data_IF_469434155949
#
_entry.id   IF_469434155949
#
_cell.length_a   1.000
_cell.length_b   1.000
_cell.length_c   1.000
_cell.angle_alpha   90.00
_cell.angle_beta   90.00
_cell.angle_gamma   90.00
#
_symmetry.space_group_name_H-M   'P 1'
#
loop_
_entity.id
_entity.type
_entity.pdbx_description
1 polymer ?
#
# COMPACT_ATOMS: atom_id res chain seq x y z
N UNK A 1 8.29 9.56 -16.32
CA UNK A 1 9.39 10.16 -15.62
C UNK A 1 8.86 10.99 -14.43
N UNK A 2 7.58 11.67 -14.69
CA UNK A 2 7.45 12.30 -13.38
C UNK A 2 7.51 11.58 -12.00
N UNK A 3 7.03 10.22 -12.22
CA UNK A 3 6.87 9.53 -11.12
C UNK A 3 8.41 9.33 -10.13
N UNK A 4 9.01 9.08 -10.74
CA UNK A 4 10.73 9.07 -10.89
C UNK A 4 11.46 10.29 -10.22
N UNK A 5 10.91 11.02 -10.45
CA UNK A 5 11.15 12.69 -10.09
C UNK A 5 10.74 12.97 -8.77
N UNK A 6 9.55 12.53 -8.65
CA UNK A 6 8.89 12.61 -7.42
C UNK A 6 9.29 11.30 -6.36
N UNK A 7 10.49 10.57 -6.20
CA UNK A 7 10.74 9.89 -5.71
C UNK A 7 10.34 8.46 -5.42
N UNK A 8 9.38 7.63 -6.47
CA UNK A 8 9.03 6.57 -6.23
C UNK A 8 9.70 5.47 -7.11
N UNK A 9 10.93 5.24 -6.67
CA UNK A 9 11.80 4.58 -7.66
C UNK A 9 11.55 3.16 -7.06
N UNK A 10 10.80 2.76 -5.95
CA UNK A 10 10.29 1.61 -5.32
C UNK A 10 8.59 1.17 -6.20
N UNK A 11 8.76 0.99 -7.54
CA UNK A 11 7.45 0.77 -8.19
C UNK A 11 8.53 0.63 -10.03
N UNK A 12 8.36 -0.23 -10.34
CA UNK A 12 8.51 -0.78 -11.59
C UNK A 12 7.03 -0.04 -12.99
N UNK A 13 7.13 1.15 -13.36
CA UNK A 13 6.00 1.21 -14.60
C UNK A 13 5.70 0.52 -15.06
N UNK A 14 4.10 0.11 -15.50
CA UNK A 14 4.13 -0.92 -16.67
C UNK A 14 3.34 -0.24 -17.43
N UNK A 15 2.36 1.00 -17.11
CA UNK A 15 1.31 1.39 -17.87
C UNK A 15 0.91 2.68 -17.28
N UNK A 16 1.09 3.66 -18.31
CA UNK A 16 0.70 5.19 -18.04
C UNK A 16 -0.54 5.19 -18.63
N UNK A 17 -1.26 6.24 -17.87
CA UNK A 17 -2.66 6.88 -17.89
C UNK A 17 -1.98 8.53 -17.91
N UNK A 18 -2.84 9.32 -18.12
CA UNK A 18 -3.00 10.79 -18.52
C UNK A 18 -2.12 11.32 -17.49
N UNK A 19 -2.67 10.99 -15.73
CA UNK A 19 -2.46 11.27 -15.06
C UNK A 19 -1.87 10.38 -13.85
N UNK A 20 -2.26 9.34 -14.36
CA UNK A 20 -2.15 8.36 -13.37
C UNK A 20 -0.93 6.94 -13.93
N UNK A 21 -0.39 6.02 -12.98
CA UNK A 21 0.53 5.34 -13.73
C UNK A 21 0.08 3.98 -12.97
N UNK A 22 0.06 2.70 -13.88
CA UNK A 22 0.54 1.48 -13.30
C UNK A 22 1.82 1.04 -13.11
N UNK A 23 2.17 0.25 -11.67
CA UNK A 23 3.17 -0.11 -11.93
C UNK A 23 3.33 -1.67 -10.57
N UNK A 24 4.38 -1.99 -10.77
CA UNK A 24 4.77 -3.81 -9.92
C UNK A 24 5.48 -2.52 -9.20
N UNK A 25 4.83 -2.89 -7.62
CA UNK A 25 5.24 -2.90 -6.50
C UNK A 25 6.71 -3.88 -6.18
N UNK A 26 7.74 -3.32 -6.30
CA UNK A 26 8.85 -3.89 -5.88
C UNK A 26 9.05 -4.32 -4.19
N UNK A 27 8.80 -6.03 -4.17
CA UNK A 27 8.54 -6.34 -2.87
C UNK A 27 9.46 -7.62 -2.93
N UNK A 28 10.75 -7.42 -1.72
CA UNK A 28 11.41 -7.80 -1.20
C UNK A 28 11.36 -9.86 -1.45
N UNK A 29 9.83 -10.05 -0.83
CA UNK A 29 9.31 -11.61 -0.98
C UNK A 29 9.08 -11.91 -1.89
N UNK A 30 9.08 -11.20 -2.94
CA UNK A 30 8.14 -11.60 -4.57
C UNK A 30 8.85 -11.19 -5.44
N UNK A 31 8.32 -12.49 -6.71
CA UNK A 31 9.56 -11.49 -7.95
C UNK A 31 8.12 -11.24 -8.92
N UNK A 32 8.64 -10.11 -9.62
CA UNK A 32 7.31 -8.51 -10.32
C UNK A 32 6.63 -9.45 -10.62
N UNK A 33 6.42 -11.09 -11.44
CA UNK A 33 5.48 -11.48 -11.49
C UNK A 33 4.00 -11.76 -10.70
N UNK A 34 4.31 -11.71 -9.53
CA UNK A 34 3.97 -12.14 -7.93
C UNK A 34 3.39 -10.70 -7.15
N UNK A 35 4.19 -9.82 -7.72
CA UNK A 35 4.40 -8.50 -6.94
C UNK A 35 2.99 -7.84 -7.68
N UNK A 36 2.54 -7.33 -6.40
CA UNK A 36 1.52 -6.62 -6.61
C UNK A 36 1.23 -5.45 -7.63
N UNK A 37 0.05 -5.07 -8.46
CA UNK A 37 -0.10 -3.75 -9.21
C UNK A 37 -0.57 -2.61 -8.16
N UNK A 38 0.33 -1.76 -8.53
CA UNK A 38 -0.57 -0.55 -7.86
C UNK A 38 -0.43 0.36 -9.05
N UNK A 39 -1.48 1.63 -8.39
CA UNK A 39 -2.09 2.47 -9.13
C UNK A 39 -1.48 3.93 -8.33
N UNK A 40 -1.00 4.53 -8.89
CA UNK A 40 -0.27 5.84 -8.28
C UNK A 40 -0.22 7.20 -9.21
N UNK A 41 -0.28 8.07 -8.43
CA UNK A 41 0.42 9.32 -8.96
C UNK A 41 1.57 10.21 -8.14
N UNK A 42 1.62 11.49 -8.14
CA UNK A 42 2.79 12.15 -7.68
C UNK A 42 2.36 11.69 -5.58
N UNK A 43 1.55 11.57 -5.60
CA UNK A 43 1.47 11.86 -3.90
C UNK A 43 1.40 10.40 -3.34
N UNK A 44 0.93 9.39 -4.39
CA UNK A 44 1.43 8.44 -3.90
C UNK A 44 0.50 6.99 -4.63
N UNK A 45 0.64 5.56 -4.07
CA UNK A 45 0.21 4.39 -4.67
C UNK A 45 -0.98 3.63 -4.24
N UNK A 46 -2.10 3.09 -4.46
CA UNK A 46 -2.89 2.20 -4.02
C UNK A 46 -2.65 0.93 -4.76
N UNK A 47 -2.94 -0.35 -4.27
CA UNK A 47 -2.73 -1.94 -4.75
C UNK A 47 -4.00 -2.17 -5.13
N UNK A 48 -4.01 -2.31 -6.89
CA UNK A 48 -5.56 -2.63 -7.24
C UNK A 48 -5.59 -3.89 -7.72
N UNK A 49 -4.26 -5.05 -7.81
CA UNK A 49 -4.42 -6.17 -8.02
C UNK A 49 -3.43 -6.71 -7.05
N UNK A 50 -3.41 -8.31 -6.40
CA UNK A 50 -2.89 -8.91 -5.58
C UNK A 50 -1.25 -9.22 -6.61
N UNK A 51 -1.60 -9.44 -8.15
CA UNK A 51 -0.57 -9.52 -8.74
C UNK A 51 -1.01 -9.22 -10.41
N UNK A 52 0.00 -9.34 -11.03
CA UNK A 52 0.02 -9.12 -13.14
C UNK A 52 -1.19 -10.08 -13.82
N UNK A 53 -0.97 -11.03 -13.08
CA UNK A 53 -2.57 -11.89 -13.51
C UNK A 53 -3.94 -11.56 -13.10
N UNK A 54 -4.29 -11.20 -11.70
CA UNK A 54 -5.19 -10.07 -11.24
C UNK A 54 -5.28 -8.60 -12.07
N UNK A 55 -4.08 -8.23 -12.60
CA UNK A 55 -4.27 -6.90 -13.49
C UNK A 55 -5.76 -6.66 -14.38
N UNK A 56 -6.08 -7.45 -15.16
CA UNK A 56 -7.01 -7.52 -16.17
C UNK A 56 -8.27 -7.29 -15.82
N UNK A 57 -8.67 -8.43 -14.39
CA UNK A 57 -9.88 -8.83 -14.23
C UNK A 57 -10.39 -7.40 -13.48
N UNK A 58 -9.38 -6.56 -12.50
CA UNK A 58 -9.27 -5.63 -11.57
C UNK A 58 -9.28 -4.24 -12.16
N UNK A 59 -8.83 -4.16 -13.34
CA UNK A 59 -9.18 -3.10 -14.30
C UNK A 59 -10.42 -3.17 -15.31
N UNK A 60 -10.93 -3.93 -15.15
CA UNK A 60 -12.46 -4.16 -15.83
C UNK A 60 -13.15 -4.29 -14.92
N UNK A 61 -12.77 -4.43 -13.67
CA UNK A 61 -13.84 -4.33 -12.21
C UNK A 61 -13.91 -2.31 -12.03
N UNK A 62 -13.07 -1.73 -11.74
CA UNK A 62 -12.72 -0.24 -12.17
C UNK A 62 -14.18 0.10 -13.34
N UNK A 63 -13.90 -0.19 -14.38
CA UNK A 63 -14.73 0.21 -15.25
C UNK A 63 -16.19 0.03 -14.96
N UNK A 64 -16.37 -1.10 -14.40
CA UNK A 64 -18.19 -1.63 -13.90
C UNK A 64 -18.23 -0.58 -13.15
N UNK A 65 -17.49 0.29 -12.11
CA UNK A 65 -18.33 1.26 -11.88
C UNK A 65 -19.04 2.26 -12.13
N UNK A 66 -19.33 1.98 -13.16
CA UNK A 66 -20.08 2.89 -14.36
C UNK A 66 -21.14 1.63 -15.14
N UNK A 67 -22.35 1.64 -14.82
CA UNK A 67 -23.30 0.92 -14.92
C UNK A 67 -23.55 0.32 -16.82
N UNK A 68 -23.13 1.56 -17.48
CA UNK A 68 -22.87 2.12 -19.02
C UNK A 68 -21.85 0.65 -19.67
N UNK A 69 -20.96 0.26 -18.88
CA UNK A 69 -19.72 -0.44 -19.27
C UNK A 69 -20.06 -1.58 -19.08
N UNK A 70 -21.55 -2.62 -18.46
CA UNK A 70 -21.50 -3.95 -17.94
C UNK A 70 -21.78 -4.55 -19.38
N UNK A 71 -23.06 -3.72 -20.34
CA UNK A 71 -23.28 -3.99 -21.03
C UNK A 71 -22.48 -4.29 -22.30
N UNK A 72 -21.08 -2.97 -22.65
CA UNK A 72 -20.15 -2.83 -23.40
C UNK A 72 -18.95 -3.96 -23.57
N UNK A 73 -18.97 -4.35 -22.38
CA UNK A 73 -18.19 -5.12 -22.08
C UNK A 73 -18.73 -7.11 -22.26
N UNK A 74 -19.90 -6.89 -22.08
CA UNK A 74 -21.01 -8.14 -22.71
C UNK A 74 -20.80 -8.43 -23.99
N UNK A 75 -21.21 -7.66 -24.47
CA UNK A 75 -21.35 -7.22 -26.26
C UNK A 75 -19.78 -7.53 -26.94
N UNK A 76 -18.76 -7.08 -26.45
CA UNK A 76 -17.41 -7.69 -26.51
C UNK A 76 -16.74 -8.54 -26.22
N UNK A 77 -17.34 -9.21 -25.58
CA UNK A 77 -16.34 -9.99 -24.59
C UNK A 77 -14.77 -11.10 -25.53
N UNK A 78 -14.98 -11.64 -26.85
CA UNK A 78 -14.55 -12.12 -27.34
C UNK A 78 -13.38 -10.70 -27.57
N UNK A 79 -13.59 -9.30 -28.25
CA UNK A 79 -12.73 -8.68 -28.30
C UNK A 79 -11.56 -8.26 -27.00
N UNK A 80 -12.34 -8.17 -25.90
CA UNK A 80 -11.54 -8.48 -24.48
C UNK A 80 -10.58 -9.73 -24.11
N UNK A 81 -11.75 -10.53 -24.65
CA UNK A 81 -10.27 -12.12 -24.68
C UNK A 81 -9.26 -11.96 -25.59
N UNK A 82 -9.37 -11.71 -27.02
CA UNK A 82 -8.52 -11.71 -27.88
C UNK A 82 -7.19 -10.31 -27.48
N UNK A 83 -7.62 -9.41 -27.44
CA UNK A 83 -6.71 -8.47 -26.63
C UNK A 83 -6.02 -8.51 -25.60
N UNK A 84 -6.26 -9.24 -24.83
CA UNK A 84 -5.62 -9.33 -23.23
C UNK A 84 -5.34 -10.83 -24.06
N UNK A 85 -5.30 -11.69 -24.94
CA UNK A 85 -4.37 -13.17 -24.58
C UNK A 85 -3.09 -13.01 -24.80
N UNK A 86 -2.18 -12.21 -25.62
CA UNK A 86 -0.69 -12.11 -25.04
C UNK A 86 -0.64 -11.77 -23.55
N UNK A 87 -0.72 -10.83 -22.88
CA UNK A 87 -0.96 -10.53 -21.58
C UNK A 87 -1.19 -11.80 -20.73
N UNK A 88 -2.38 -12.51 -20.79
CA UNK A 88 -2.86 -13.33 -20.06
C UNK A 88 -1.56 -15.23 -20.83
N UNK A 89 -1.09 -15.18 -21.74
CA UNK A 89 0.36 -15.81 -21.69
C UNK A 89 1.09 -15.53 -21.07
N UNK A 90 1.30 -14.30 -21.15
CA UNK A 90 2.92 -13.64 -20.05
C UNK A 90 2.75 -13.85 -18.83
N UNK A 91 1.53 -13.89 -18.19
CA UNK A 91 1.15 -14.55 -17.02
C UNK A 91 1.28 -15.53 -16.63
N UNK A 92 1.11 -16.90 -17.31
CA UNK A 92 0.25 -18.04 -17.41
C UNK A 92 -0.99 -18.12 -16.95
N UNK A 93 -1.78 -17.30 -16.94
CA UNK A 93 -3.05 -17.19 -16.49
C UNK A 93 -4.39 -16.56 -17.61
N UNK A 94 -4.69 -17.97 -18.22
CA UNK A 94 -5.03 -17.92 -19.37
C UNK A 94 -6.92 -18.12 -19.15
N UNK A 95 -7.17 -18.28 -17.72
CA UNK A 95 -8.38 -18.50 -17.44
C UNK A 95 -8.95 -17.13 -16.32
N UNK A 96 -7.89 -15.87 -16.26
CA UNK A 96 -7.34 -15.26 -15.02
C UNK A 96 -9.23 -13.77 -15.39
N UNK A 97 -10.28 -14.07 -16.96
CA UNK A 97 -11.41 -13.48 -16.89
C UNK A 97 -12.64 -14.83 -16.88
N UNK A 98 -12.38 -15.60 -16.94
CA UNK A 98 -13.69 -16.70 -15.93
C UNK A 98 -14.27 -16.14 -15.06
N UNK A 99 -13.98 -15.99 -14.05
CA UNK A 99 -14.50 -15.17 -12.57
C UNK A 99 -15.13 -13.81 -12.95
N UNK A 100 -14.48 -12.76 -13.82
CA UNK A 100 -15.08 -11.98 -14.38
C UNK A 100 -16.45 -12.26 -15.13
N UNK A 101 -16.15 -13.07 -15.96
CA UNK A 101 -17.38 -13.35 -17.07
C UNK A 101 -18.82 -13.99 -16.66
N UNK A 102 -18.49 -15.15 -15.23
CA UNK A 102 -19.35 -15.26 -14.46
C UNK A 102 -20.29 -14.86 -13.74
N UNK A 103 -19.03 -13.24 -13.51
CA UNK A 103 -19.87 -12.74 -12.26
C UNK A 103 -20.67 -11.54 -13.34
N UNK A 104 -20.30 -11.49 -14.54
CA UNK A 104 -21.01 -10.71 -15.17
C UNK A 104 -22.16 -11.26 -15.83
N UNK A 105 -22.77 -12.29 -16.00
CA UNK A 105 -23.37 -13.34 -15.86
C UNK A 105 -24.73 -13.69 -15.15
N UNK A 106 -24.29 -13.31 -13.91
CA UNK A 106 -24.84 -13.72 -13.01
C UNK A 106 -25.89 -12.29 -12.24
N UNK A 107 -27.12 -12.53 -12.63
CA UNK A 107 -28.13 -11.41 -12.13
C UNK A 107 -28.02 -11.36 -10.59
N UNK A 108 -27.87 -11.76 -9.62
CA UNK A 108 -27.58 -11.10 -8.10
C UNK A 108 -26.19 -10.82 -8.08
N UNK A 109 -24.95 -11.01 -8.92
CA UNK A 109 -23.60 -10.24 -8.29
C UNK A 109 -23.88 -8.86 -9.50
N UNK A 110 -24.94 -8.72 -11.04
CA UNK A 110 -24.58 -7.57 -11.67
C UNK A 110 -25.50 -6.69 -10.74
N UNK A 111 -26.85 -7.36 -10.06
CA UNK A 111 -27.57 -6.13 -9.30
C UNK A 111 -26.75 -5.61 -8.13
N UNK A 112 -25.95 -6.24 -7.48
CA UNK A 112 -24.37 -5.25 -7.03
C UNK A 112 -23.93 -4.28 -7.61
N UNK A 113 -23.40 -4.35 -8.67
CA UNK A 113 -23.13 -3.23 -9.75
C UNK A 113 -23.65 -2.17 -9.85
N UNK A 114 -25.18 -2.14 -9.85
CA UNK A 114 -26.17 -1.15 -10.51
C UNK A 114 -26.26 -0.16 -9.09
N UNK A 115 -25.26 -0.56 -7.76
CA UNK A 115 -25.35 0.96 -6.82
C UNK A 115 -23.73 0.91 -6.12
N UNK A 116 -23.03 0.97 -7.01
CA UNK A 116 -21.62 0.70 -6.41
C UNK A 116 -21.47 1.38 -5.20
N UNK A 117 -22.35 3.11 -5.30
CA UNK A 117 -21.63 3.82 -4.09
C UNK A 117 -21.97 2.97 -2.73
N UNK A 118 -22.82 1.81 -2.73
CA UNK A 118 -22.97 1.17 -1.56
C UNK A 118 -22.62 -0.63 -1.18
N UNK A 119 -22.07 -1.20 -2.30
CA UNK A 119 -21.83 -2.00 -2.61
C UNK A 119 -20.37 -2.85 -2.70
N UNK A 120 -19.75 -1.69 -3.61
CA UNK A 120 -18.52 -1.93 -3.88
C UNK A 120 -17.72 -2.19 -3.57
N UNK A 121 -17.18 -2.07 -1.70
CA UNK A 121 -16.64 -2.66 -0.97
C UNK A 121 -16.72 -4.15 -0.92
N UNK A 122 -18.14 -4.48 -0.86
CA UNK A 122 -18.01 -5.88 -1.15
C UNK A 122 -17.77 -6.51 -2.32
N UNK A 123 -18.20 -6.29 -3.56
CA UNK A 123 -17.82 -6.54 -4.89
C UNK A 123 -16.17 -6.61 -4.88
N UNK A 124 -15.43 -6.03 -4.34
CA UNK A 124 -14.00 -5.66 -4.62
C UNK A 124 -13.49 -6.76 -3.62
N UNK A 125 -13.66 -6.59 -2.29
CA UNK A 125 -13.18 -8.18 -1.58
C UNK A 125 -13.68 -9.80 -1.87
N UNK A 126 -14.63 -9.17 -3.07
CA UNK A 126 -15.38 -10.76 -3.56
C UNK A 126 -14.48 -11.13 -4.57
N UNK A 127 -13.58 -9.76 -5.47
CA UNK A 127 -12.53 -10.30 -6.51
C UNK A 127 -10.98 -10.56 -5.82
N UNK A 128 -11.20 -9.70 -4.80
CA UNK A 128 -9.79 -10.22 -3.75
C UNK A 128 -9.77 -11.61 -3.16
N UNK A 129 -10.87 -11.78 -2.69
CA UNK A 129 -10.57 -13.15 -1.88
C UNK A 129 -10.57 -14.48 -3.18
N UNK A 130 -11.23 -13.93 -4.26
CA UNK A 130 -11.18 -14.92 -5.65
C UNK A 130 -9.78 -14.95 -6.03
N UNK A 131 -8.90 -13.75 -6.01
CA UNK A 131 -7.43 -13.89 -7.00
C UNK A 131 -6.45 -13.65 -5.92
N UNK A 132 -7.45 -13.91 -4.82
CA UNK A 132 -5.86 -14.48 -3.51
C UNK A 132 -6.48 -15.16 -2.58
N UNK A 133 -6.22 -16.21 -2.21
CA UNK A 133 -6.41 -17.07 -1.39
C UNK A 133 -5.72 -17.16 -0.06
N UNK A 134 -4.51 -16.39 -0.04
CA UNK A 134 -3.12 -16.32 1.38
C UNK A 134 -3.97 -16.41 2.79
N UNK A 135 -3.31 -17.05 3.67
CA UNK A 135 -4.02 -16.54 4.59
C UNK A 135 -3.88 -15.41 4.88
N UNK A 136 -3.45 -14.51 5.11
CA UNK A 136 -3.01 -12.90 5.15
C UNK A 136 -4.30 -12.00 4.74
N UNK A 137 -4.62 -12.43 3.74
CA UNK A 137 -5.53 -11.77 2.87
C UNK A 137 -7.22 -12.46 3.45
N UNK A 138 -7.18 -13.54 4.04
CA UNK A 138 -8.31 -13.73 5.13
C UNK A 138 -8.12 -13.20 6.01
N UNK A 139 -6.96 -13.46 7.06
CA UNK A 139 -6.74 -12.42 8.13
C UNK A 139 -7.51 -11.20 8.35
N UNK A 140 -7.03 -10.41 6.90
CA UNK A 140 -7.54 -8.90 6.71
C UNK A 140 -9.05 -8.90 6.62
N UNK A 141 -9.30 -9.55 6.01
CA UNK A 141 -11.42 -9.87 5.47
C UNK A 141 -11.87 -10.21 6.58
N UNK A 142 -11.46 -10.80 7.24
CA UNK A 142 -12.32 -10.95 8.77
C UNK A 142 -11.96 -9.91 9.92
N UNK A 143 -10.66 -9.65 9.86
CA UNK A 143 -10.77 -7.96 10.58
C UNK A 143 -11.58 -7.05 10.20
N UNK A 144 -11.80 -6.78 8.75
CA UNK A 144 -12.67 -5.74 8.26
C UNK A 144 -13.79 -6.15 8.65
N UNK A 145 -14.24 -7.28 8.46
CA UNK A 145 -15.78 -7.57 8.41
C UNK A 145 -16.14 -7.09 10.12
N UNK A 146 -15.39 -7.56 10.91
CA UNK A 146 -15.67 -8.14 12.63
C UNK A 146 -15.76 -6.29 12.68
N UNK A 147 -14.84 -5.09 12.27
CA UNK A 147 -14.86 -4.20 12.53
C UNK A 147 -15.95 -3.24 12.05
N UNK A 148 -16.26 -3.73 10.93
CA UNK A 148 -17.97 -3.00 9.99
C UNK A 148 -19.04 -3.76 10.83
N UNK A 149 -19.30 -4.79 11.47
CA UNK A 149 -19.91 -5.33 12.25
C UNK A 149 -20.71 -4.64 13.69
N UNK A 150 -19.37 -4.50 14.12
CA UNK A 150 -19.12 -3.50 15.62
C UNK A 150 -17.87 -2.89 15.36
N UNK A 151 -18.94 -1.60 15.68
CA UNK A 151 -17.93 -0.26 15.86
C UNK A 151 -17.23 -0.14 17.01
N UNK A 152 -17.89 -1.10 18.02
CA UNK A 152 -16.74 -1.10 19.30
C UNK A 152 -15.95 -2.39 19.27
N UNK A 153 -15.44 -3.10 18.44
CA UNK A 153 -14.73 -3.81 18.20
C UNK A 153 -13.06 -3.38 17.74
N UNK A 154 -12.14 -3.75 18.66
CA UNK A 154 -10.76 -3.34 18.43
C UNK A 154 -10.40 -4.69 19.20
N UNK A 155 -9.34 -5.22 18.13
CA UNK A 155 -8.80 -6.63 18.74
C UNK A 155 -7.69 -5.75 19.85
N UNK A 156 -7.04 -7.20 20.77
CA UNK A 156 -5.99 -6.57 21.87
C UNK A 156 -4.82 -6.88 20.47
N UNK A 157 -3.45 -5.96 21.28
CA UNK A 157 -2.52 -5.55 19.84
C UNK A 157 -1.78 -6.70 20.39
N UNK A 158 -1.07 -7.10 18.83
CA UNK A 158 -0.83 -8.12 18.75
C UNK A 158 -0.25 -7.93 16.97
N UNK A 159 1.41 -7.95 16.87
CA UNK A 159 1.86 -7.68 15.49
C UNK A 159 1.49 -8.99 14.63
N UNK A 160 0.16 -8.56 14.03
CA UNK A 160 -0.10 -9.96 12.47
C UNK A 160 0.55 -9.26 11.63
N UNK A 161 0.95 -10.80 10.57
CA UNK A 161 0.89 -10.30 9.21
C UNK A 161 -0.38 -10.53 8.84
N UNK A 162 -0.60 -9.22 8.08
CA UNK A 162 -1.41 -8.93 6.73
C UNK A 162 -1.08 -9.41 4.96
N UNK A 163 0.10 -9.36 5.33
CA UNK A 163 1.06 -9.32 4.34
C UNK A 163 0.56 -8.12 3.23
N UNK A 164 0.33 -7.91 2.05
CA UNK A 164 0.05 -6.95 1.68
C UNK A 164 -0.74 -5.82 2.27
N UNK A 165 -1.80 -5.86 3.00
CA UNK A 165 -2.86 -5.14 3.92
C UNK A 165 -2.59 -4.29 4.90
N UNK A 166 -0.56 -5.09 5.28
CA UNK A 166 -0.35 -3.98 6.44
C UNK A 166 -0.82 -3.02 6.95
N UNK A 167 0.01 -2.28 5.81
CA UNK A 167 -0.55 -0.92 6.16
C UNK A 167 -2.09 -0.58 6.65
N UNK A 168 -2.93 -0.77 5.65
CA UNK A 168 -4.23 -0.84 5.78
C UNK A 168 -4.91 -1.32 7.10
N UNK A 169 -4.52 -2.55 7.47
CA UNK A 169 -4.71 -2.91 8.79
C UNK A 169 -4.45 -2.68 9.92
N UNK A 170 -3.23 -2.09 9.91
CA UNK A 170 -2.65 -1.29 10.95
C UNK A 170 -3.32 0.41 11.43
N UNK A 171 -3.65 0.80 10.02
CA UNK A 171 -4.10 2.48 9.71
C UNK A 171 -5.90 2.03 10.64
N UNK A 172 -6.59 1.07 10.13
CA UNK A 172 -7.85 0.74 10.60
C UNK A 172 -8.24 0.40 12.16
N UNK A 173 -6.95 -0.42 12.25
CA UNK A 173 -6.93 -0.66 13.99
C UNK A 173 -6.42 0.89 14.90
N UNK A 174 -5.43 1.45 14.19
CA UNK A 174 -4.95 2.63 14.82
C UNK A 174 -6.38 3.50 14.60
N UNK A 175 -6.98 3.47 13.97
CA UNK A 175 -8.54 4.87 13.71
C UNK A 175 -9.22 3.98 15.34
N UNK A 176 -9.48 2.79 15.03
CA UNK A 176 -10.54 2.50 16.25
C UNK A 176 -9.84 2.51 17.72
N UNK A 177 -8.64 2.22 17.81
CA UNK A 177 -7.67 2.78 19.17
C UNK A 177 -8.16 4.19 19.58
N UNK A 178 -7.85 5.04 18.34
CA UNK A 178 -7.94 6.88 18.45
C UNK A 178 -9.31 7.09 19.09
N UNK A 179 -10.39 6.88 18.45
CA UNK A 179 -11.83 6.87 18.51
C UNK A 179 -12.25 6.74 20.00
N UNK A 180 -11.53 5.27 20.91
CA UNK A 180 -11.56 5.32 22.29
C UNK A 180 -10.72 5.65 23.02
N UNK A 181 -9.81 6.33 22.47
CA UNK A 181 -8.42 7.04 23.54
C UNK A 181 -9.02 7.97 24.47
N UNK A 182 -8.62 7.88 25.85
CA UNK A 182 -8.99 8.48 27.06
C UNK A 182 -7.52 8.18 27.93
N UNK A 183 -7.71 9.14 28.98
CA UNK A 183 -6.57 8.75 30.00
C UNK A 183 -6.25 7.85 30.56
N UNK A 184 -7.01 6.54 30.56
CA UNK A 184 -6.72 5.39 30.80
C UNK A 184 -6.31 4.05 29.34
N UNK A 185 -6.48 4.27 28.61
CA UNK A 185 -6.39 3.59 27.47
C UNK A 185 -5.29 4.09 26.08
N UNK A 186 -4.95 5.63 26.51
CA UNK A 186 -3.49 6.15 26.12
C UNK A 186 -2.25 4.87 25.20
N UNK A 187 -1.88 3.98 25.94
CA UNK A 187 -0.86 2.85 25.94
C UNK A 187 -1.39 2.02 25.07
N UNK A 188 -2.89 1.40 24.75
CA UNK A 188 -2.85 0.86 23.74
C UNK A 188 -2.83 1.33 21.99
N UNK A 189 -2.85 2.57 22.52
CA UNK A 189 -2.90 3.58 21.07
C UNK A 189 -1.79 3.53 20.63
N UNK A 190 -0.46 4.04 21.60
CA UNK A 190 0.76 4.23 20.70
C UNK A 190 1.45 2.72 20.28
N UNK A 191 1.17 1.51 20.53
CA UNK A 191 1.83 0.40 19.71
C UNK A 191 0.89 0.13 17.92
N UNK A 192 -0.30 -0.11 18.35
CA UNK A 192 -1.03 0.43 16.96
C UNK A 192 -0.56 1.73 15.97
N UNK A 193 -0.08 2.68 16.44
CA UNK A 193 0.39 3.91 15.91
C UNK A 193 1.44 3.55 15.72
N UNK A 194 2.33 3.11 16.49
CA UNK A 194 3.67 2.91 15.35
C UNK A 194 3.86 1.79 14.86
N UNK A 195 3.05 0.52 14.66
CA UNK A 195 2.83 0.19 14.09
C UNK A 195 2.42 0.39 12.76
N UNK A 196 1.43 1.23 12.25
CA UNK A 196 1.45 1.78 11.15
C UNK A 196 2.73 2.88 10.55
N UNK A 197 3.34 3.59 11.40
CA UNK A 197 4.37 4.24 11.72
C UNK A 197 5.66 3.45 10.75
N UNK A 198 5.65 2.00 11.23
CA UNK A 198 6.91 1.42 10.70
C UNK A 198 6.48 0.66 9.07
N UNK A 199 5.52 1.07 8.96
CA UNK A 199 5.02 0.48 7.06
C UNK A 199 5.70 1.17 6.66
N UNK A 200 5.87 0.93 4.82
CA UNK A 200 6.29 1.92 3.77
C UNK A 200 5.18 2.87 3.56
N UNK A 201 5.16 4.14 3.60
CA UNK A 201 4.82 5.49 3.46
C UNK A 201 4.64 5.25 1.81
N UNK A 202 3.99 5.72 1.63
CA UNK A 202 3.12 6.19 -0.33
C UNK A 202 2.79 5.23 -0.61
N UNK A 203 2.61 3.94 -0.33
CA UNK A 203 1.33 2.68 -0.53
C UNK A 203 0.07 2.17 0.44
N UNK A 204 -0.48 2.24 -0.20
CA UNK A 204 -2.25 2.26 0.84
C UNK A 204 -2.57 3.31 1.75
N UNK A 205 -1.74 4.56 1.19
CA UNK A 205 -2.50 5.33 2.59
C UNK A 205 -3.63 5.49 2.34
N UNK A 206 -4.63 4.52 3.48
CA UNK A 206 -6.08 5.17 3.46
C UNK A 206 -5.99 6.07 4.64
N UNK A 207 -7.08 7.62 4.49
CA UNK A 207 -7.68 8.31 5.35
C UNK A 207 -8.60 7.75 6.67
N UNK A 208 -9.13 8.06 7.11
CA UNK A 208 -10.13 7.63 8.20
C UNK A 208 -11.65 6.66 7.78
N UNK A 209 -11.30 5.48 7.18
CA UNK A 209 -12.00 4.82 6.03
C UNK A 209 -11.96 3.70 6.50
N UNK A 210 -12.93 2.86 7.16
CA UNK A 210 -12.84 1.58 6.93
C UNK A 210 -12.98 0.77 5.54
N UNK A 211 -13.66 1.36 4.82
CA UNK A 211 -14.32 0.81 3.20
C UNK A 211 -13.15 0.36 2.43
N UNK A 212 -13.39 -1.00 1.67
CA UNK A 212 -12.14 -1.67 1.33
C UNK A 212 -12.31 -1.53 -0.36
N UNK A 213 -11.96 -0.24 -0.44
CA UNK A 213 -11.95 0.84 -1.91
C UNK A 213 -10.26 1.13 -2.02
N UNK A 214 -9.51 1.05 -3.57
CA UNK A 214 -8.85 1.79 -3.57
C UNK A 214 -8.79 3.05 -4.04
N UNK A 215 -9.07 3.83 -2.65
CA UNK A 215 -8.75 4.73 -2.54
C UNK A 215 -7.76 5.49 -1.48
N UNK A 216 -6.72 5.87 -2.25
CA UNK A 216 -5.46 6.14 -1.86
C UNK A 216 -5.99 7.91 -0.86
N UNK A 217 -5.22 8.03 -0.11
CA UNK A 217 -5.28 9.88 0.70
C UNK A 217 -3.37 9.94 0.87
N UNK A 218 -2.85 10.75 1.20
CA UNK A 218 -1.42 11.65 1.01
C UNK A 218 -1.35 10.32 2.80
N UNK A 219 -0.11 9.93 2.64
CA UNK A 219 0.56 9.06 3.40
C UNK A 219 0.25 10.30 4.94
N UNK A 220 1.13 11.35 4.86
CA UNK A 220 0.39 12.32 5.20
C UNK A 220 -0.69 12.35 6.23
N UNK A 221 -1.76 12.02 5.90
CA UNK A 221 -2.83 12.18 6.99
C UNK A 221 -2.50 11.23 8.19
N UNK A 222 -2.64 10.29 7.76
CA UNK A 222 -2.55 9.19 8.99
C UNK A 222 -1.74 10.02 10.54
N UNK A 223 -0.60 10.54 9.82
CA UNK A 223 0.25 10.87 10.85
C UNK A 223 0.15 12.28 11.37
N UNK A 224 -0.99 13.34 10.75
CA UNK A 224 -1.46 14.37 10.88
C UNK A 224 -2.49 14.46 11.91
N UNK A 225 -3.02 13.38 11.44
CA UNK A 225 -4.15 12.94 12.13
C UNK A 225 -3.70 12.86 13.78
N UNK A 226 -2.74 12.21 14.07
CA UNK A 226 -2.17 11.44 15.35
C UNK A 226 -1.54 12.92 16.29
N UNK A 227 -0.85 13.96 15.14
CA UNK A 227 -0.06 14.83 15.76
C UNK A 227 -1.17 16.16 16.30
N UNK A 228 -2.22 16.05 15.21
CA UNK A 228 -2.77 17.37 16.10
C UNK A 228 -3.88 16.98 17.19
N UNK A 229 -4.31 15.23 17.18
CA UNK A 229 -4.57 15.41 18.53
C UNK A 229 -4.07 15.34 19.58
N UNK A 230 -2.56 15.16 19.64
CA UNK A 230 -1.81 15.04 21.39
C UNK A 230 -1.94 16.77 21.33
N UNK A 231 -1.53 17.38 19.88
CA UNK A 231 -1.22 18.46 20.08
C UNK A 231 -2.53 19.34 20.74
N UNK A 232 -3.93 18.97 20.56
CA UNK A 232 -5.25 19.31 20.96
C UNK A 232 -5.76 18.70 22.53
N UNK A 233 -5.00 17.53 22.94
CA UNK A 233 -5.41 17.01 24.31
C UNK A 233 -3.89 16.99 25.12
N UNK A 234 -3.30 17.95 25.27
CA UNK A 234 -1.94 18.06 25.94
C UNK A 234 -1.81 17.06 27.82
N UNK A 235 -3.44 16.80 27.86
CA UNK A 235 -3.60 16.38 29.03
C UNK A 235 -3.25 15.07 28.83
N UNK A 236 -3.82 14.63 27.60
CA UNK A 236 -3.28 12.81 27.40
C UNK A 236 -1.58 12.77 27.43
N UNK A 237 -1.09 13.04 28.66
CA UNK A 237 0.80 12.71 27.83
C UNK A 237 0.59 11.33 27.03
N UNK A 238 1.19 11.87 26.10
CA UNK A 238 1.83 10.55 24.93
C UNK A 238 3.17 10.48 25.00
N UNK A 239 3.09 9.50 25.62
CA UNK A 239 4.59 9.03 25.90
C UNK A 239 4.95 7.65 25.35
N UNK A 240 5.53 7.81 24.17
CA UNK A 240 6.35 6.38 23.35
C UNK A 240 6.47 5.48 25.02
N UNK A 241 6.50 4.10 24.73
CA UNK A 241 6.70 3.12 25.87
C UNK A 241 8.26 2.47 25.49
N UNK A 242 8.80 2.27 26.54
CA UNK A 242 10.76 2.38 26.14
C UNK A 242 11.01 1.77 25.23
N UNK A 243 9.80 0.25 24.69
CA UNK A 243 10.64 -0.74 23.80
C UNK A 243 10.25 0.27 22.78
N UNK A 244 9.18 1.53 22.18
CA UNK A 244 9.32 1.96 20.83
C UNK A 244 10.10 3.39 21.06
N UNK A 245 10.89 3.54 22.12
CA UNK A 245 11.34 4.79 22.11
C UNK A 245 13.26 4.51 21.70
N UNK A 246 13.47 2.65 21.90
CA UNK A 246 14.18 2.18 21.55
C UNK A 246 14.64 1.73 20.48
N UNK A 247 13.69 1.38 19.47
CA UNK A 247 13.12 1.12 18.12
C UNK A 247 14.25 2.05 17.34
N UNK A 248 15.45 1.85 16.03
CA UNK A 248 15.50 2.66 15.45
C UNK A 248 14.96 3.57 14.37
N UNK A 249 13.93 3.36 14.58
CA UNK A 249 12.89 4.41 13.65
C UNK A 249 12.25 5.38 14.59
N UNK A 250 12.59 5.38 15.78
CA UNK A 250 12.13 6.25 16.40
C UNK A 250 12.33 7.68 16.50
N UNK A 251 13.62 7.98 15.98
CA UNK A 251 14.51 9.28 15.64
C UNK A 251 13.54 9.88 14.65
N UNK A 252 13.08 8.68 13.55
CA UNK A 252 12.58 9.45 12.32
C UNK A 252 11.21 9.73 12.34
N UNK A 253 10.34 9.43 13.81
CA UNK A 253 8.96 9.61 13.82
C UNK A 253 8.84 10.67 14.87
N UNK A 254 10.57 10.89 15.75
CA UNK A 254 10.04 12.84 16.46
C UNK A 254 10.65 13.55 15.47
N UNK A 255 11.65 13.36 14.18
CA UNK A 255 11.92 14.23 13.62
C UNK A 255 10.71 14.59 12.48
N UNK A 256 10.15 13.86 12.44
CA UNK A 256 8.55 14.18 10.93
C UNK A 256 7.72 14.96 12.09
N UNK A 257 7.44 14.44 13.17
CA UNK A 257 6.50 15.11 14.07
C UNK A 257 7.12 16.71 14.16
N UNK A 258 8.49 16.97 14.28
CA UNK A 258 8.68 18.71 15.03
C UNK A 258 8.69 19.57 13.73
N UNK A 259 9.09 18.95 12.45
CA UNK A 259 8.97 19.37 11.08
C UNK A 259 9.20 18.82 9.82
N UNK A 260 7.92 18.17 9.14
CA UNK A 260 7.07 17.21 8.88
C UNK A 260 7.47 17.82 7.24
N UNK A 261 7.75 18.66 6.64
CA UNK A 261 7.78 19.78 5.27
C UNK A 261 8.80 19.85 4.90
N UNK A 262 9.99 19.77 5.89
CA UNK A 262 11.35 19.79 5.90
C UNK A 262 12.20 18.65 5.72
N UNK A 263 11.51 17.74 6.19
CA UNK A 263 11.66 16.01 6.24
C UNK A 263 12.11 15.32 4.96
N UNK A 264 13.02 15.05 5.07
CA UNK A 264 13.38 13.91 3.87
C UNK A 264 13.90 12.55 3.60
N UNK A 265 13.32 12.26 4.76
CA UNK A 265 13.59 10.74 4.80
C UNK A 265 15.38 10.06 5.25
N UNK A 266 16.42 10.87 5.80
CA UNK A 266 17.46 10.34 6.26
C UNK A 266 17.71 9.95 7.50
N UNK A 267 16.85 10.27 8.44
CA UNK A 267 16.55 9.36 9.67
C UNK A 267 15.94 7.61 9.23
N UNK A 268 15.14 7.77 8.16
CA UNK A 268 15.04 6.38 8.05
C UNK A 268 16.19 5.95 7.36
N UNK A 269 16.86 6.25 6.18
CA UNK A 269 18.32 5.40 5.81
C UNK A 269 19.32 5.04 7.36
N UNK A 270 19.29 6.35 8.25
CA UNK A 270 20.09 5.87 8.76
C UNK A 270 19.73 4.30 9.98
N UNK A 271 17.90 4.50 10.04
CA UNK A 271 17.26 3.28 10.45
C UNK A 271 17.73 1.88 9.55
N UNK A 272 17.31 2.40 8.75
CA UNK A 272 17.48 0.79 7.71
C UNK A 272 18.96 0.24 7.84
N UNK A 273 20.12 1.05 7.80
CA UNK A 273 21.13 0.26 7.85
C UNK A 273 21.09 -0.28 9.42
N UNK A 274 20.91 0.25 10.63
CA UNK A 274 20.29 -0.41 11.74
C UNK A 274 19.84 -1.51 11.40
N UNK A 275 18.70 -1.27 10.96
CA UNK A 275 18.17 -2.83 11.16
C UNK A 275 18.44 -3.96 10.20
N UNK A 276 18.98 -3.63 9.17
CA UNK A 276 19.59 -5.07 7.89
C UNK A 276 21.07 -5.31 9.15
N UNK A 277 21.93 -4.69 9.33
CA UNK A 277 23.42 -4.91 9.87
C UNK A 277 23.06 -5.05 11.22
N UNK A 278 22.16 -4.24 12.28
CA UNK A 278 22.67 -4.81 13.49
C UNK A 278 21.31 -5.91 13.88
N UNK A 279 20.29 -5.79 13.52
CA UNK A 279 19.40 -6.20 13.78
C UNK A 279 18.61 -7.38 13.04
N UNK A 280 19.11 -7.55 11.79
CA UNK A 280 19.01 -8.76 10.93
C UNK A 280 17.82 -8.32 10.50
N UNK A 281 17.13 -7.47 10.38
CA UNK A 281 15.58 -7.44 9.64
C UNK A 281 15.88 -6.52 8.16
N UNK A 282 16.04 -7.11 7.34
CA UNK A 282 15.68 -6.62 5.75
C UNK A 282 14.69 -6.25 5.06
N UNK A 283 13.71 -6.84 5.48
CA UNK A 283 12.47 -6.20 5.25
C UNK A 283 11.79 -5.01 5.83
N UNK A 284 11.97 -4.98 7.28
CA UNK A 284 12.17 -3.31 7.53
C UNK A 284 12.88 -2.11 7.33
N UNK A 285 14.14 -2.86 7.05
CA UNK A 285 14.95 -1.85 6.56
C UNK A 285 14.73 -1.26 5.17
N UNK A 286 13.88 -2.26 3.93
CA UNK A 286 13.33 -2.22 2.73
C UNK A 286 12.23 -0.73 3.25
N UNK A 287 11.55 -1.36 3.80
CA UNK A 287 10.44 -0.51 3.67
C UNK A 287 10.62 0.79 4.34
N UNK A 288 11.57 1.10 5.43
CA UNK A 288 12.19 1.99 5.61
C UNK A 288 13.18 3.06 4.60
N UNK A 289 13.84 2.60 3.82
CA UNK A 289 14.41 3.13 2.41
C UNK A 289 13.15 3.74 1.45
N UNK A 290 12.03 3.01 1.09
CA UNK A 290 10.98 3.05 0.51
C UNK A 290 10.31 4.72 1.19
N UNK A 291 10.21 4.21 2.55
CA UNK A 291 9.87 5.76 3.17
C UNK A 291 10.52 7.19 3.16
N UNK A 292 11.87 6.68 2.75
CA UNK A 292 13.04 7.47 2.40
C UNK A 292 12.48 8.04 1.34
N UNK A 293 12.62 7.98 0.34
CA UNK A 293 11.81 7.95 -0.61
C UNK A 293 11.05 8.79 -1.20
N UNK A 294 9.48 8.16 -0.35
CA UNK A 294 8.49 9.02 -0.14
C UNK A 294 8.52 10.32 0.20
N UNK A 295 9.16 10.37 1.63
CA UNK A 295 9.45 12.04 2.15
C UNK A 295 9.87 12.86 1.48
N UNK A 296 11.01 12.26 1.03
CA UNK A 296 11.75 13.61 -0.12
C UNK A 296 11.23 13.57 -1.78
N UNK A 297 10.73 12.71 -2.02
CA UNK A 297 9.44 12.83 -3.18
C UNK A 297 8.19 13.89 -2.88
N UNK A 298 7.71 13.59 -1.75
CA UNK A 298 6.46 14.49 -1.88
C UNK A 298 6.98 16.18 -1.07
N UNK A 299 7.88 16.11 -0.67
CA UNK A 299 8.41 17.73 0.20
C UNK A 299 9.28 18.24 -1.01
N UNK A 300 10.04 17.81 -1.89
CA UNK A 300 11.03 18.11 -2.54
C UNK A 300 11.04 18.05 -4.32
N UNK A 301 9.86 17.18 -4.47
CA UNK A 301 9.62 16.36 -6.16
C UNK A 301 11.31 16.04 -6.27
N UNK A 302 11.86 15.87 -5.55
CA UNK A 302 13.17 14.90 -5.92
C UNK A 302 13.21 13.92 -5.22
N UNK A 303 13.96 12.65 -5.78
CA UNK A 303 14.58 11.41 -5.21
C UNK A 303 15.47 11.68 -4.69
N UNK A 304 15.15 10.64 -3.20
CA UNK A 304 16.65 10.90 -2.29
C UNK A 304 17.20 9.25 -2.85
N UNK A 305 18.73 10.03 -3.75
CA UNK A 305 19.57 8.61 -4.09
C UNK A 305 19.97 8.47 -3.21
N UNK A 306 20.38 8.78 -2.06
CA UNK A 306 21.15 7.92 -0.90
C UNK A 306 20.25 6.78 -0.79
N UNK A 307 18.95 7.43 -0.65
CA UNK A 307 17.85 5.91 0.11
C UNK A 307 17.81 5.37 -1.78
N UNK A 308 17.92 5.49 -2.53
CA UNK A 308 17.83 4.08 -3.78
C UNK A 308 18.69 3.52 -3.59
N UNK A 309 20.29 4.33 -3.97
CA UNK A 309 21.74 3.72 -3.81
C UNK A 309 21.37 2.71 -2.85
N UNK A 310 20.87 2.96 -1.49
CA UNK A 310 21.48 2.10 -0.19
C UNK A 310 20.11 0.85 -0.52
N UNK A 311 18.87 1.18 -1.00
CA UNK A 311 18.03 -0.14 -1.58
C UNK A 311 18.35 -1.01 -2.57
N UNK A 312 19.31 -0.46 -3.63
CA UNK A 312 20.20 -1.26 -4.87
C UNK A 312 21.41 -2.23 -3.78
N UNK A 313 22.09 -1.64 -2.99
CA UNK A 313 23.07 -2.62 -2.05
C UNK A 313 22.79 -3.64 -1.38
N UNK A 314 21.24 -3.00 -0.53
CA UNK A 314 20.57 -4.22 0.49
C UNK A 314 20.06 -5.00 -0.67
N UNK A 315 19.01 -4.87 -1.69
CA UNK A 315 18.60 -5.92 -2.48
C UNK A 315 19.65 -6.72 -3.26
N UNK A 316 21.37 -6.38 -3.53
CA UNK A 316 22.46 -7.23 -4.01
C UNK A 316 22.80 -8.04 -2.58
N UNK A 317 22.70 -7.51 -1.22
CA UNK A 317 23.23 -8.38 -0.23
C UNK A 317 22.78 -9.24 -0.23
N UNK A 318 21.27 -9.34 -0.24
CA UNK A 318 19.94 -10.21 -0.06
C UNK A 318 19.69 -11.09 -0.91
N UNK A 319 20.02 -10.98 -2.18
CA UNK A 319 19.61 -11.60 -3.41
C UNK A 319 18.52 -11.81 -4.10
N UNK A 320 18.20 -10.20 -3.75
CA UNK A 320 16.83 -9.51 -4.22
C UNK A 320 16.79 -9.61 -5.48
N UNK A 321 17.04 -10.22 -6.58
CA UNK A 321 17.69 -10.14 -8.18
C UNK A 321 16.77 -9.10 -8.79
N UNK A 322 15.61 -9.52 -8.71
CA UNK A 322 14.62 -8.85 -9.98
C UNK A 322 14.92 -7.33 -9.21
N UNK A 323 14.72 -7.30 -8.14
CA UNK A 323 14.52 -5.55 -7.54
C UNK A 323 16.07 -4.57 -7.53
N UNK A 324 17.20 -5.93 -7.63
CA UNK A 324 18.55 -5.18 -8.04
C UNK A 324 18.90 -4.87 -9.35
N UNK A 325 18.39 -5.64 -9.98
CA UNK A 325 18.01 -5.29 -11.92
C UNK A 325 17.10 -3.95 -12.04
N UNK A 326 15.92 -4.08 -11.58
CA UNK A 326 14.89 -2.89 -11.97
C UNK A 326 15.81 -1.62 -11.42
N UNK A 327 16.41 -1.44 -10.18
CA UNK A 327 15.88 -0.34 -9.52
C UNK A 327 17.95 0.09 -10.39
N UNK A 328 18.62 -0.58 -10.67
CA UNK A 328 19.88 -0.18 -10.86
C UNK A 328 19.46 0.29 -12.51
N UNK A 329 18.63 -0.51 -13.44
CA UNK A 329 18.16 0.49 -14.59
C UNK A 329 17.46 1.72 -14.39
N UNK A 330 16.18 1.56 -13.67
CA UNK A 330 15.57 2.68 -13.01
C UNK A 330 16.83 4.13 -12.92
N UNK A 331 17.70 3.79 -12.25
CA UNK A 331 18.92 5.09 -11.76
C UNK A 331 19.70 5.00 -13.02
N UNK A 332 19.81 4.52 -13.67
CA UNK A 332 20.74 4.81 -14.79
C UNK A 332 19.78 5.13 -15.78
N UNK A 333 18.98 5.24 -15.57
CA UNK A 333 17.44 5.70 -16.69
C UNK A 333 17.75 6.80 -16.01
N UNK A 334 17.41 7.25 -14.90
CA UNK A 334 16.72 8.86 -14.34
C UNK A 334 18.27 9.73 -14.52
N UNK A 335 19.42 9.17 -13.95
CA UNK A 335 20.54 9.41 -14.41
C UNK A 335 21.16 9.95 -15.75
N UNK A 336 20.60 9.32 -16.50
CA UNK A 336 20.57 10.08 -18.05
C UNK A 336 19.69 11.13 -18.88
N UNK A 337 18.25 11.22 -17.81
CA UNK A 337 17.49 12.39 -18.44
C UNK A 337 16.94 13.63 -17.35
N UNK A 338 18.05 12.90 -16.45
CA UNK A 338 17.59 14.41 -15.32
C UNK A 338 18.05 15.66 -15.95
#
# INVERSE_FOLDING_TARGET
>A
MTLFRSGFWSVAPFAFQTYETYGIQLNPQKNLKKSNVVLGDKIGFRTVAPDLSGFIPFGQLEMLRNPKFIRYILDDWNLLGELSSAFRKYTDDLNSLDFLKEYLHNPEKVALLENPSENYSKVYLEFWNHYNHSPEQLAFSELIQKMEDNKTFLPDFEVKDFGIWNTRAYNAMAQRAYSKVDSKTVTKFEDYNFQCFIQPHGFDPVEYAFSVFPHSTKSASTLDGIIDFFDTNPDLKWEYSDKIKKHPLFIAAETLRKDKNAYNGDEHIKAAKILDEELNNPLLAWNSLVTAGYWSGVNFEQPNLEAWQTAIDLAHKHGWTEIYEVLTDQLKFYNFYK
#
